data_IF_496211618748
#
_entry.id   IF_496211618748
#
_cell.length_a   1.000
_cell.length_b   1.000
_cell.length_c   1.000
_cell.angle_alpha   90.00
_cell.angle_beta   90.00
_cell.angle_gamma   90.00
#
_symmetry.space_group_name_H-M   'P 1'
#
loop_
_entity.id
_entity.type
_entity.pdbx_description
1 polymer ?
#
# COMPACT_ATOMS: atom_id res chain seq x y z
N UNK A 1 -18.02 4.99 -8.78
CA UNK A 1 -16.99 3.77 -8.89
C UNK A 1 -17.19 3.01 -7.56
N UNK A 2 -16.93 1.33 -7.90
CA UNK A 2 -17.42 0.59 -6.85
C UNK A 2 -16.06 0.62 -5.96
N UNK A 3 -16.79 0.93 -4.36
CA UNK A 3 -15.94 0.94 -3.48
C UNK A 3 -15.27 -0.87 -3.45
N UNK A 4 -14.25 -1.12 -2.87
CA UNK A 4 -13.98 -2.16 -2.17
C UNK A 4 -14.66 -2.29 -0.78
N UNK A 5 -14.68 -3.84 -0.64
CA UNK A 5 -14.88 -3.82 1.18
C UNK A 5 -13.93 -3.76 2.36
N UNK A 6 -13.77 -2.93 2.94
CA UNK A 6 -12.61 -2.88 4.24
C UNK A 6 -12.57 -4.22 4.88
N UNK A 7 -13.20 -5.10 4.64
CA UNK A 7 -13.38 -6.42 5.59
C UNK A 7 -13.68 -7.51 5.05
N UNK A 8 -13.11 -8.51 4.17
CA UNK A 8 -13.22 -9.96 3.93
C UNK A 8 -13.22 -10.81 5.13
N UNK A 9 -14.47 -11.80 5.19
CA UNK A 9 -14.55 -12.61 5.92
C UNK A 9 -14.10 -14.25 6.06
N UNK A 10 -13.18 -14.88 6.50
CA UNK A 10 -12.74 -16.01 6.10
C UNK A 10 -11.74 -16.19 5.34
N UNK A 11 -10.61 -15.15 5.47
CA UNK A 11 -8.92 -14.92 5.05
C UNK A 11 -8.37 -16.03 6.52
N UNK A 12 -7.15 -16.67 5.90
CA UNK A 12 -6.24 -17.11 6.90
C UNK A 12 -5.83 -15.99 6.95
N UNK A 13 -4.20 -16.31 8.29
CA UNK A 13 -3.65 -15.07 8.41
C UNK A 13 -2.42 -14.90 7.53
N UNK A 14 -2.09 -15.38 6.47
CA UNK A 14 -1.45 -15.29 5.33
C UNK A 14 -2.45 -14.11 4.06
N UNK A 15 -3.52 -14.42 4.26
CA UNK A 15 -4.36 -13.81 3.38
C UNK A 15 -4.87 -12.49 3.89
N UNK A 16 -4.79 -12.41 4.98
CA UNK A 16 -5.19 -11.24 5.51
C UNK A 16 -3.98 -10.57 5.67
N UNK A 17 -2.90 -10.71 5.55
CA UNK A 17 -1.84 -9.84 5.39
C UNK A 17 -1.62 -9.40 3.94
N UNK A 18 -1.60 -10.21 3.03
CA UNK A 18 -1.98 -9.82 1.54
C UNK A 18 -2.61 -8.53 1.39
N UNK A 19 -3.80 -8.73 1.71
CA UNK A 19 -5.17 -7.98 1.61
C UNK A 19 -5.17 -6.56 2.39
N UNK A 20 -4.41 -6.59 3.59
CA UNK A 20 -4.16 -5.68 4.20
C UNK A 20 -3.07 -4.45 3.09
N UNK A 21 -2.09 -4.99 2.53
CA UNK A 21 -1.60 -4.55 1.55
C UNK A 21 -2.45 -3.95 0.18
N UNK A 22 -3.27 -4.66 -0.46
CA UNK A 22 -3.88 -5.00 -1.30
C UNK A 22 -4.65 -3.87 -1.22
N UNK A 23 -5.86 -3.28 0.01
CA UNK A 23 -6.24 -2.52 0.33
C UNK A 23 -5.87 -1.19 -0.13
N UNK A 24 -4.44 -1.29 0.59
CA UNK A 24 -3.50 0.37 0.03
C UNK A 24 -3.26 0.48 -1.43
N UNK A 25 -3.34 -0.37 -2.14
CA UNK A 25 -2.95 -0.09 -3.24
C UNK A 25 -4.36 0.23 -4.27
N UNK A 26 -5.14 -0.60 -3.61
CA UNK A 26 -6.51 -0.15 -4.26
C UNK A 26 -7.03 1.13 -3.89
N UNK A 27 -6.58 1.43 -2.64
CA UNK A 27 -7.07 2.69 -2.50
C UNK A 27 -6.95 4.20 -2.81
N UNK A 28 -5.28 3.64 -3.25
CA UNK A 28 -4.53 4.91 -3.66
C UNK A 28 -5.03 4.95 -5.26
N UNK A 29 -5.40 3.52 -5.64
CA UNK A 29 -6.00 3.38 -7.73
C UNK A 29 -7.66 4.19 -7.67
N UNK A 30 -8.24 4.07 -6.28
CA UNK A 30 -9.41 4.61 -6.04
C UNK A 30 -9.75 5.71 -5.47
N UNK A 31 -8.50 6.45 -4.93
CA UNK A 31 -8.73 7.45 -3.80
C UNK A 31 -9.68 7.22 -2.99
N UNK A 32 -9.83 5.98 -2.39
CA UNK A 32 -10.76 5.69 -0.94
C UNK A 32 -10.17 5.78 0.30
N UNK A 33 -9.72 6.52 0.81
CA UNK A 33 -8.94 7.01 2.18
C UNK A 33 -9.71 6.05 3.33
N UNK A 34 -11.14 5.88 3.07
CA UNK A 34 -11.84 4.77 3.98
C UNK A 34 -11.60 3.42 3.86
N UNK A 35 -10.96 2.87 2.55
CA UNK A 35 -10.24 2.10 2.61
C UNK A 35 -8.61 1.64 3.44
N UNK A 36 -7.90 2.86 2.81
CA UNK A 36 -6.83 2.91 3.19
C UNK A 36 -5.98 2.93 4.70
N UNK A 37 -6.73 4.00 5.52
CA UNK A 37 -6.87 4.16 6.36
C UNK A 37 -6.96 2.77 7.74
N UNK A 38 -7.42 1.69 7.99
CA UNK A 38 -7.63 0.79 8.58
C UNK A 38 -6.96 -0.22 7.73
N UNK A 39 -6.13 0.14 6.73
CA UNK A 39 -4.97 -1.17 6.04
C UNK A 39 -3.71 -0.67 6.95
N UNK A 40 -3.61 0.88 7.57
CA UNK A 40 -2.66 1.17 8.44
C UNK A 40 -2.61 0.72 9.82
N UNK A 41 -1.37 0.61 10.57
CA UNK A 41 -1.54 0.23 12.25
C UNK A 41 -2.44 1.48 12.49
N UNK A 42 -3.82 1.28 13.11
CA UNK A 42 -4.43 2.25 14.04
C UNK A 42 -3.87 2.82 15.77
N UNK A 43 -3.35 1.32 15.44
CA UNK A 43 -3.08 1.25 17.32
C UNK A 43 -1.66 1.57 17.99
N UNK A 44 -0.86 1.65 16.68
CA UNK A 44 1.11 2.03 17.06
C UNK A 44 1.61 2.88 15.85
N UNK A 45 2.60 3.43 16.12
CA UNK A 45 2.85 4.55 14.78
C UNK A 45 2.89 4.30 13.67
N UNK A 46 2.54 4.50 12.66
CA UNK A 46 2.89 3.85 11.14
C UNK A 46 3.69 4.56 10.60
N UNK A 47 4.40 4.09 9.61
CA UNK A 47 5.80 4.70 9.32
C UNK A 47 6.46 4.26 7.90
N UNK A 48 6.23 5.47 7.20
CA UNK A 48 6.61 4.94 5.34
C UNK A 48 7.94 5.62 5.63
N UNK A 49 8.81 4.74 4.71
CA UNK A 49 9.83 5.15 4.14
C UNK A 49 10.60 5.23 2.80
N UNK A 50 10.85 6.06 1.92
CA UNK A 50 11.18 6.00 0.53
C UNK A 50 12.67 5.91 0.53
N UNK A 51 13.61 5.01 0.66
CA UNK A 51 14.68 4.65 0.91
C UNK A 51 15.67 5.55 -0.40
N UNK A 52 15.01 5.82 -1.72
CA UNK A 52 15.79 6.38 -2.52
C UNK A 52 16.57 8.37 -2.21
N UNK A 53 15.46 8.94 -1.46
CA UNK A 53 15.02 10.13 -1.19
C UNK A 53 15.19 9.90 0.99
N UNK A 54 15.61 9.50 1.13
CA UNK A 54 15.56 9.51 2.99
C UNK A 54 14.27 9.72 3.37
N UNK A 55 13.05 9.59 2.38
CA UNK A 55 11.76 10.46 2.96
C UNK A 55 10.96 9.25 3.94
N UNK A 56 10.73 10.04 5.21
CA UNK A 56 10.40 9.60 6.35
C UNK A 56 8.96 10.23 6.08
N UNK A 57 7.40 9.21 6.40
CA UNK A 57 6.17 9.69 6.97
C UNK A 57 6.18 9.00 7.91
N UNK A 58 6.02 9.94 9.28
CA UNK A 58 5.01 9.42 10.83
C UNK A 58 3.86 10.16 10.79
N UNK A 59 3.13 8.52 11.71
CA UNK A 59 1.77 8.87 11.77
C UNK A 59 0.79 9.19 10.34
N UNK A 60 -0.81 8.55 10.69
CA UNK A 60 -1.70 8.89 9.80
C UNK A 60 -2.12 10.30 9.30
N UNK A 61 -2.00 11.42 10.06
CA UNK A 61 -2.00 12.37 9.31
C UNK A 61 -0.77 12.83 8.14
N UNK A 62 0.08 12.79 9.08
CA UNK A 62 1.64 12.95 7.94
C UNK A 62 1.09 12.30 6.65
N UNK A 63 1.27 10.43 7.05
CA UNK A 63 1.06 10.20 5.85
C UNK A 63 -0.29 10.38 4.95
N UNK A 64 -1.07 10.59 5.26
CA UNK A 64 -2.65 11.32 4.48
C UNK A 64 -2.13 12.32 3.68
N UNK A 65 -1.95 13.47 4.33
CA UNK A 65 -1.02 14.64 3.56
C UNK A 65 0.01 14.59 2.52
N UNK A 66 0.86 14.04 2.96
CA UNK A 66 2.34 14.06 2.35
C UNK A 66 2.03 12.86 1.02
N UNK A 67 1.36 11.53 1.42
CA UNK A 67 1.76 10.62 0.13
C UNK A 67 0.12 9.89 0.05
N UNK A 68 -0.66 9.88 1.00
CA UNK A 68 -2.09 9.49 0.09
C UNK A 68 -2.50 10.68 -1.06
N UNK A 69 -3.34 12.26 -0.46
CA UNK A 69 -3.34 12.78 -1.02
C UNK A 69 -2.89 13.22 -2.49
N UNK A 70 -1.45 13.16 -2.32
CA UNK A 70 -0.37 13.54 -3.33
C UNK A 70 -0.63 12.10 -4.55
N UNK A 71 -1.07 11.21 -4.04
CA UNK A 71 -0.75 9.80 -4.81
C UNK A 71 -2.26 9.76 -5.74
N UNK A 72 -3.02 9.89 -4.82
CA UNK A 72 -4.38 9.69 -4.90
C UNK A 72 -5.26 10.96 -5.71
N UNK A 73 -4.53 11.86 -6.07
CA UNK A 73 -4.79 13.24 -7.18
C UNK A 73 -4.65 12.78 -8.10
N UNK A 74 -4.22 11.30 -8.80
CA UNK A 74 -3.01 11.10 -9.78
C UNK A 74 -4.06 9.86 -10.40
N UNK A 75 -4.30 9.78 -11.80
CA UNK A 75 -4.67 8.22 -12.58
C UNK A 75 -3.60 7.19 -12.01
N UNK A 76 -3.99 6.25 -11.57
CA UNK A 76 -2.39 5.32 -10.63
C UNK A 76 -3.24 4.00 -11.05
N UNK A 77 -2.20 2.65 -11.19
CA UNK A 77 -1.91 1.54 -10.88
C UNK A 77 -1.04 0.73 -10.33
N UNK A 78 -1.74 0.29 -8.98
CA UNK A 78 -0.48 -0.27 -8.46
C UNK A 78 -0.60 -2.30 -8.66
N UNK A 79 -0.15 -2.64 -9.40
CA UNK A 79 -0.06 -4.00 -9.83
C UNK A 79 0.94 -4.57 -8.50
N UNK A 80 0.84 -5.68 -7.73
CA UNK A 80 1.69 -5.73 -6.76
C UNK A 80 1.93 -7.51 -6.89
N UNK A 81 2.92 -7.80 -6.57
CA UNK A 81 2.87 -9.45 -7.07
C UNK A 81 4.39 -10.01 -6.33
N UNK A 82 4.82 -11.47 -6.20
CA UNK A 82 5.67 -12.45 -6.18
C UNK A 82 5.97 -11.77 -4.03
N UNK A 83 4.82 -11.79 -3.34
CA UNK A 83 4.87 -11.56 -2.37
C UNK A 83 4.99 -12.72 -1.20
N UNK A 84 6.32 -12.76 -0.41
CA UNK A 84 6.73 -13.27 0.56
C UNK A 84 6.54 -13.01 1.87
N UNK A 85 5.45 -13.57 2.76
CA UNK A 85 4.72 -13.36 4.05
C UNK A 85 5.85 -14.30 4.91
N UNK A 86 6.32 -13.81 6.10
CA UNK A 86 6.24 -14.58 7.22
C UNK A 86 5.79 -13.81 8.46
N UNK A 87 4.62 -15.00 9.19
CA UNK A 87 4.67 -14.46 10.59
C UNK A 87 5.26 -14.88 11.46
N UNK A 88 5.36 -14.80 12.94
CA UNK A 88 5.99 -15.38 13.67
C UNK A 88 4.73 -15.79 14.34
N UNK A 89 5.38 -17.09 15.17
CA UNK A 89 4.50 -18.32 15.69
C UNK A 89 3.31 -17.61 16.45
N UNK A 90 3.47 -16.82 16.69
CA UNK A 90 1.76 -16.50 18.09
C UNK A 90 1.18 -15.45 17.03
N UNK A 91 1.65 -15.54 15.69
CA UNK A 91 0.54 -14.60 14.11
C UNK A 91 0.70 -13.35 14.46
N UNK A 92 0.83 -12.99 15.15
CA UNK A 92 0.87 -11.20 15.85
C UNK A 92 1.69 -10.41 14.78
N UNK A 93 2.66 -10.70 15.04
CA UNK A 93 3.82 -10.07 14.16
C UNK A 93 4.51 -11.03 12.79
N UNK A 94 5.13 -9.54 11.98
CA UNK A 94 5.67 -10.46 11.06
C UNK A 94 6.21 -9.70 10.21
N UNK A 95 6.72 -10.11 9.12
CA UNK A 95 6.89 -9.53 7.73
C UNK A 95 6.59 -9.69 6.42
N UNK A 96 6.69 -8.87 5.55
CA UNK A 96 6.05 -8.90 4.19
C UNK A 96 7.02 -8.40 3.20
N UNK A 97 7.60 -9.21 1.87
CA UNK A 97 8.55 -8.78 0.79
C UNK A 97 7.43 -8.23 -0.31
N UNK A 98 7.27 -7.78 -1.07
CA UNK A 98 6.55 -7.60 -2.24
C UNK A 98 6.91 -6.56 -3.09
N UNK A 99 6.89 -7.58 -4.43
CA UNK A 99 7.32 -6.46 -5.78
C UNK A 99 6.19 -5.35 -6.69
N UNK A 100 6.24 -4.91 -6.79
CA UNK A 100 5.50 -3.84 -7.33
C UNK A 100 5.58 -2.79 -8.64
N UNK A 101 4.78 -2.68 -9.58
CA UNK A 101 4.69 -2.03 -11.06
C UNK A 101 4.04 -0.92 -10.50
N UNK A 102 4.40 0.49 -10.54
CA UNK A 102 3.36 1.48 -10.27
C UNK A 102 3.22 2.03 -11.53
N UNK A 103 2.22 3.17 -12.13
CA UNK A 103 1.97 3.66 -12.53
C UNK A 103 1.02 4.72 -12.53
N UNK A 104 1.55 6.30 -12.49
CA UNK A 104 1.22 7.15 -11.94
C UNK A 104 1.24 8.33 -13.42
N UNK A 105 -0.20 9.13 -13.63
CA UNK A 105 -0.35 9.34 -14.72
C UNK A 105 -1.18 10.94 -14.17
N UNK A 106 -1.03 12.19 -14.93
CA UNK A 106 -1.86 13.23 -14.26
C UNK A 106 -3.36 12.63 -14.62
N UNK A 107 -4.38 13.44 -13.94
CA UNK A 107 -5.62 12.91 -14.00
C UNK A 107 -6.19 13.43 -15.23
N UNK A 108 -6.88 12.08 -15.39
CA UNK A 108 -7.55 11.90 -17.14
C UNK A 108 -6.89 12.05 -17.94
N UNK A 109 -5.37 11.31 -17.62
CA UNK A 109 -4.37 10.94 -18.89
C UNK A 109 -3.86 9.41 -19.03
N UNK A 110 -4.46 9.16 -17.88
CA UNK A 110 -4.19 7.32 -18.21
C UNK A 110 -4.50 6.55 -19.68
N UNK A 111 -5.88 7.08 -20.18
CA UNK A 111 -6.51 6.39 -21.25
C UNK A 111 -5.81 7.18 -22.50
N UNK A 112 -4.99 8.11 -22.36
CA UNK A 112 -4.63 8.89 -23.51
C UNK A 112 -2.79 8.45 -24.08
N UNK A 113 -2.88 7.99 -25.47
CA UNK A 113 -1.99 7.07 -25.75
C UNK A 113 -0.65 8.72 -25.55
N UNK A 114 0.52 8.35 -25.35
CA UNK A 114 2.02 8.84 -25.78
C UNK A 114 1.58 10.33 -24.23
N UNK A 115 0.62 9.90 -23.22
CA UNK A 115 1.02 10.78 -22.26
C UNK A 115 1.98 10.44 -21.12
N UNK A 116 2.61 11.78 -20.81
CA UNK A 116 3.32 11.31 -19.91
C UNK A 116 3.11 11.03 -18.62
N UNK A 117 4.03 9.89 -17.55
CA UNK A 117 3.38 9.15 -17.32
C UNK A 117 5.53 8.89 -16.08
N UNK A 118 5.07 9.03 -14.87
CA UNK A 118 5.93 8.02 -13.63
C UNK A 118 5.55 6.51 -13.73
N UNK A 119 6.95 5.76 -14.33
CA UNK A 119 6.47 4.21 -14.09
C UNK A 119 7.48 3.77 -12.93
N UNK A 120 7.08 3.16 -12.30
CA UNK A 120 8.82 2.66 -11.06
C UNK A 120 8.04 1.03 -10.74
N UNK A 121 9.56 0.34 -10.77
CA UNK A 121 9.06 -1.06 -10.58
C UNK A 121 9.80 -1.07 -8.95
N UNK A 122 8.75 -1.17 -8.31
CA UNK A 122 9.40 -0.94 -6.59
C UNK A 122 9.14 -2.59 -5.97
N UNK A 123 10.26 -2.43 -4.77
CA UNK A 123 10.65 -3.73 -3.68
C UNK A 123 9.78 -3.10 -2.55
N UNK A 124 9.13 -3.63 -1.74
CA UNK A 124 8.68 -2.86 -0.61
C UNK A 124 9.03 -4.32 0.47
N UNK A 125 10.05 -3.67 1.62
CA UNK A 125 9.91 -4.46 3.13
C UNK A 125 8.61 -3.54 3.53
N UNK A 126 7.60 -4.56 4.51
CA UNK A 126 6.58 -4.28 5.02
C UNK A 126 6.62 -4.88 6.82
N UNK A 127 6.93 -4.33 7.85
CA UNK A 127 6.79 -5.01 8.99
C UNK A 127 5.31 -4.75 9.34
N UNK A 128 4.56 -6.26 9.91
CA UNK A 128 3.29 -5.89 10.66
C UNK A 128 2.92 -6.17 11.78
N UNK A 129 2.34 -5.98 11.87
CA UNK A 129 1.65 -6.09 13.40
C UNK A 129 0.28 -6.26 13.58
N UNK A 130 -0.41 -7.34 14.26
CA UNK A 130 -1.71 -7.59 14.40
C UNK A 130 -2.40 -6.52 14.55
N UNK A 131 -3.38 -5.79 14.03
CA UNK A 131 -4.44 -4.84 14.55
C UNK A 131 -5.76 -5.28 15.23
N UNK A 132 -6.08 -5.32 16.33
CA UNK A 132 -7.07 -5.46 17.39
C UNK A 132 -8.47 -4.87 16.62
N UNK A 133 -9.14 -5.44 15.55
CA UNK A 133 -10.43 -4.95 15.07
C UNK A 133 -11.57 -4.91 16.47
N UNK A 134 -12.16 -4.45 16.77
CA UNK A 134 -12.97 -4.42 18.28
C UNK A 134 -13.95 -5.75 18.00
N UNK A 135 -14.48 -6.05 19.12
CA UNK A 135 -14.70 -7.46 19.04
C UNK A 135 -15.34 -8.41 18.13
N UNK A 136 -16.10 -7.51 17.88
CA UNK A 136 -17.54 -7.86 17.05
C UNK A 136 -17.29 -7.83 14.95
N UNK A 137 -15.82 -7.77 14.57
CA UNK A 137 -16.28 -7.86 13.15
C UNK A 137 -14.71 -8.29 13.00
N UNK A 138 -14.40 -9.34 12.17
CA UNK A 138 -13.62 -10.81 11.90
C UNK A 138 -12.14 -9.99 12.00
N UNK A 139 -11.34 -11.05 12.12
CA UNK A 139 -9.97 -11.05 12.49
C UNK A 139 -9.04 -10.69 11.11
N UNK A 140 -7.82 -9.77 11.49
CA UNK A 140 -6.72 -9.78 11.09
C UNK A 140 -6.50 -8.76 9.95
N UNK A 141 -5.66 -7.62 10.50
CA UNK A 141 -5.12 -6.71 9.83
C UNK A 141 -3.35 -6.73 9.81
N UNK A 142 -2.71 -6.62 9.02
CA UNK A 142 -0.95 -6.72 8.87
C UNK A 142 -0.55 -5.49 8.09
N UNK A 143 0.63 -5.01 8.86
CA UNK A 143 0.86 -3.38 9.13
C UNK A 143 1.66 -3.37 7.75
N UNK A 144 2.47 -2.39 7.14
CA UNK A 144 3.38 -1.85 6.58
C UNK A 144 4.28 -1.22 7.25
N UNK A 145 5.46 -1.60 7.72
CA UNK A 145 6.28 -0.32 7.19
C UNK A 145 7.08 -0.48 6.17
N UNK A 146 6.75 0.24 5.22
CA UNK A 146 6.65 0.51 3.78
C UNK A 146 8.12 1.00 3.71
N UNK A 147 9.29 -0.04 3.19
CA UNK A 147 10.65 0.56 2.65
C UNK A 147 10.21 0.08 0.80
N UNK A 148 10.34 1.30 0.49
CA UNK A 148 10.42 1.47 -0.79
C UNK A 148 11.72 1.71 -1.66
N UNK A 149 11.84 0.90 -2.91
CA UNK A 149 13.25 1.07 -3.37
C UNK A 149 12.55 1.49 -4.56
N UNK A 150 12.74 2.38 -4.94
CA UNK A 150 12.32 3.25 -6.78
C UNK A 150 12.61 2.69 -7.40
N UNK A 151 13.74 2.21 -7.95
CA UNK A 151 14.61 1.92 -9.27
C UNK A 151 13.80 2.72 -10.93
N UNK A 152 13.65 3.89 -10.36
CA UNK A 152 13.50 4.91 -11.80
C UNK A 152 13.61 4.47 -12.98
N UNK A 153 13.59 4.12 -14.35
CA UNK A 153 14.52 3.73 -15.64
C UNK A 153 13.77 5.17 -16.07
N UNK A 154 14.46 5.94 -16.44
CA UNK A 154 14.39 6.95 -17.17
C UNK A 154 13.72 6.44 -18.59
N UNK A 155 12.59 7.02 -19.16
CA UNK A 155 11.99 6.67 -20.41
C UNK A 155 12.56 5.91 -21.12
N UNK A 156 13.13 4.84 -21.86
CA UNK A 156 13.88 5.08 -22.84
C UNK A 156 13.39 5.17 -24.35
N UNK A 157 14.06 6.46 -24.61
CA UNK A 157 13.48 7.67 -25.97
C UNK A 157 14.39 6.76 -26.76
N UNK A 158 12.57 6.08 -27.14
CA UNK A 158 13.38 5.46 -28.60
C UNK A 158 12.64 6.44 -29.69
#
# INVERSE_FOLDING_TARGET
MNKQPVALPGLSPREAALDAYYRMAWAFDYNDWDLFKPACATNTEVRFHIGENNIHYIGIDEIRAKLFDVVSALDTQHIATNARVHLEPDGKTGRMWIMALNQHYRKGQQAKAGSPRLWGGNKYMIDMVEALCSPSKAPLIFLPAMCAYLVSFPSLRS
#
